data_IF_195551697892
#
_entry.id   IF_195551697892
#
_cell.length_a   1.000
_cell.length_b   1.000
_cell.length_c   1.000
_cell.angle_alpha   90.00
_cell.angle_beta   90.00
_cell.angle_gamma   90.00
#
_symmetry.space_group_name_H-M   'P 1'
#
loop_
_entity.id
_entity.type
_entity.pdbx_description
1 polymer ?
#
# COMPACT_ATOMS: atom_id res chain seq x y z
N UNK A 1 -3.94 -32.20 -14.22
CA UNK A 1 -2.73 -31.89 -13.34
C UNK A 1 -2.30 -31.33 -12.44
N UNK A 2 -1.72 -31.75 -11.23
CA UNK A 2 -1.90 -31.24 -9.64
C UNK A 2 -1.38 -29.97 -9.99
N UNK A 3 -2.61 -29.15 -9.05
CA UNK A 3 -2.48 -28.13 -8.45
C UNK A 3 -1.09 -27.45 -8.05
N UNK A 4 -0.08 -26.43 -9.11
CA UNK A 4 1.22 -25.59 -8.89
C UNK A 4 0.97 -24.95 -7.52
N UNK A 5 1.52 -25.06 -6.14
CA UNK A 5 2.13 -24.10 -5.76
C UNK A 5 3.02 -23.60 -5.80
N UNK A 6 2.87 -21.89 -6.17
CA UNK A 6 3.46 -20.82 -6.41
C UNK A 6 4.78 -20.86 -5.11
N UNK A 7 6.44 -20.69 -5.82
CA UNK A 7 6.85 -19.76 -4.76
C UNK A 7 6.69 -18.27 -4.04
N UNK A 8 6.74 -17.70 -3.60
CA UNK A 8 6.73 -16.14 -3.07
C UNK A 8 8.37 -15.50 -2.61
N UNK A 9 8.07 -14.53 -3.69
CA UNK A 9 9.75 -13.30 -3.16
C UNK A 9 9.03 -12.43 -2.82
N UNK A 10 10.05 -11.84 -1.35
CA UNK A 10 10.30 -10.46 -0.84
C UNK A 10 10.76 -9.59 -1.57
N UNK A 11 10.65 -8.48 -1.67
CA UNK A 11 11.72 -7.38 -2.17
C UNK A 11 11.92 -6.42 -1.39
N UNK A 12 12.70 -6.07 -0.51
CA UNK A 12 12.87 -5.24 0.53
C UNK A 12 12.15 -5.79 2.19
N UNK A 13 13.49 -5.07 2.75
CA UNK A 13 13.32 -6.19 4.10
C UNK A 13 13.17 -5.68 5.29
N UNK A 14 12.86 -3.93 4.76
CA UNK A 14 12.29 -2.95 6.40
C UNK A 14 10.74 -4.06 7.18
N UNK A 15 10.40 -2.85 7.62
CA UNK A 15 9.21 -2.95 8.79
C UNK A 15 8.22 -3.87 8.26
N UNK A 16 7.89 -3.67 7.37
CA UNK A 16 6.24 -4.26 6.53
C UNK A 16 6.59 -5.23 6.26
N UNK A 17 7.79 -5.83 5.71
CA UNK A 17 8.05 -7.06 5.09
C UNK A 17 8.30 -8.07 6.17
N UNK A 18 9.19 -7.64 7.13
CA UNK A 18 10.05 -8.33 8.35
C UNK A 18 9.58 -7.55 9.91
N UNK A 19 8.96 -6.51 10.05
CA UNK A 19 9.33 -6.05 11.34
C UNK A 19 11.18 -5.72 11.63
N UNK A 20 11.63 -5.32 10.91
CA UNK A 20 13.35 -5.00 10.72
C UNK A 20 12.96 -3.79 10.43
N UNK A 21 13.86 -2.74 11.68
CA UNK A 21 13.77 -0.93 11.74
C UNK A 21 15.49 -0.74 11.52
N UNK A 22 15.51 0.00 10.57
CA UNK A 22 17.13 0.30 10.41
C UNK A 22 17.67 1.22 10.35
N UNK A 23 16.61 2.09 11.11
CA UNK A 23 17.18 3.62 11.20
C UNK A 23 17.50 3.92 12.95
N UNK A 24 17.21 5.12 13.34
CA UNK A 24 17.98 5.78 14.59
C UNK A 24 17.87 4.87 15.63
N UNK A 25 19.17 4.44 16.54
CA UNK A 25 18.85 3.69 17.94
C UNK A 25 17.19 3.85 18.65
N UNK A 26 16.38 3.48 19.27
CA UNK A 26 15.37 3.45 19.69
C UNK A 26 13.79 3.78 18.99
N UNK A 27 13.97 3.69 17.69
CA UNK A 27 12.71 3.55 16.60
C UNK A 27 11.87 2.36 16.92
N UNK A 28 11.08 1.91 17.83
CA UNK A 28 10.41 0.95 17.84
C UNK A 28 9.22 0.42 16.47
N UNK A 29 9.23 -0.74 16.43
CA UNK A 29 8.28 -0.86 14.79
C UNK A 29 7.24 -1.24 15.23
N UNK A 30 6.20 -0.18 14.87
CA UNK A 30 5.38 -0.17 14.77
C UNK A 30 4.08 -2.08 14.27
N UNK A 31 5.00 -2.48 13.53
CA UNK A 31 4.59 -4.24 12.88
C UNK A 31 5.84 -4.97 13.34
N UNK A 32 5.53 -5.54 14.67
CA UNK A 32 6.73 -6.16 15.39
C UNK A 32 7.32 -7.43 14.32
N UNK A 33 6.52 -8.13 13.63
CA UNK A 33 6.59 -9.44 13.45
C UNK A 33 6.85 -8.72 11.55
N UNK A 34 6.67 -7.88 10.72
CA UNK A 34 6.00 -7.58 9.20
C UNK A 34 5.02 -7.69 9.50
N UNK A 35 4.25 -7.82 8.06
CA UNK A 35 3.15 -7.83 7.48
C UNK A 35 3.38 -9.33 6.42
N UNK A 36 4.25 -8.93 5.56
CA UNK A 36 4.87 -10.01 4.63
C UNK A 36 5.20 -11.39 4.92
N UNK A 37 6.11 -11.13 5.92
CA UNK A 37 6.83 -12.26 6.09
C UNK A 37 5.93 -13.61 7.26
N UNK A 38 5.39 -12.73 7.86
CA UNK A 38 4.88 -13.64 8.79
C UNK A 38 2.97 -14.14 7.75
N UNK A 39 2.76 -13.43 7.05
CA UNK A 39 1.37 -13.94 5.90
C UNK A 39 2.27 -15.15 5.01
N UNK A 40 3.62 -14.93 4.28
CA UNK A 40 3.87 -15.67 3.81
C UNK A 40 4.30 -17.27 4.28
N UNK A 41 4.67 -16.68 5.97
CA UNK A 41 5.23 -17.98 6.59
C UNK A 41 4.10 -18.99 6.87
N UNK A 42 2.61 -18.04 7.33
CA UNK A 42 1.52 -18.88 7.65
C UNK A 42 1.27 -19.91 6.10
N UNK A 43 0.92 -18.96 4.93
CA UNK A 43 0.32 -19.59 3.79
C UNK A 43 1.49 -21.16 3.26
N UNK A 44 2.70 -20.66 3.91
CA UNK A 44 3.84 -22.15 3.67
C UNK A 44 2.92 -23.04 4.27
N UNK A 45 2.74 -22.77 5.95
CA UNK A 45 2.22 -23.54 6.65
C UNK A 45 0.63 -24.60 5.95
N UNK A 46 0.25 -23.45 5.58
CA UNK A 46 -1.41 -24.09 4.96
C UNK A 46 -1.24 -24.56 3.59
N UNK A 47 0.36 -24.97 3.31
CA UNK A 47 0.44 -25.71 2.15
C UNK A 47 0.21 -24.79 0.40
N UNK A 48 0.11 -23.48 1.17
CA UNK A 48 -0.46 -22.36 -0.22
C UNK A 48 0.69 -21.92 -0.93
N UNK A 49 1.83 -22.00 -0.07
CA UNK A 49 3.37 -21.29 -1.02
C UNK A 49 4.17 -22.57 -0.68
N UNK A 50 5.28 -22.97 -1.41
CA UNK A 50 6.37 -23.47 -1.44
C UNK A 50 7.46 -22.69 -0.97
N UNK A 51 8.23 -22.06 -1.74
CA UNK A 51 9.41 -21.49 -1.52
C UNK A 51 9.74 -20.32 -1.22
N UNK A 52 10.33 -19.66 -0.42
CA UNK A 52 10.10 -18.55 0.20
C UNK A 52 11.74 -17.45 -0.24
N UNK A 53 11.62 -16.72 -0.87
CA UNK A 53 12.87 -15.86 -1.32
C UNK A 53 13.17 -14.35 -0.82
N UNK A 54 13.98 -13.72 -0.33
CA UNK A 54 14.02 -12.11 0.16
C UNK A 54 15.25 -11.97 -0.07
N UNK A 55 15.03 -10.56 -0.85
CA UNK A 55 15.87 -9.42 -1.81
C UNK A 55 16.05 -8.31 -0.76
N UNK A 56 16.83 -7.74 -0.56
CA UNK A 56 17.35 -6.51 -0.13
C UNK A 56 18.71 -5.82 -0.64
N UNK A 57 18.75 -4.33 -0.82
CA UNK A 57 20.06 -3.70 -1.33
C UNK A 57 21.14 -3.78 -0.74
N UNK A 58 21.21 -3.79 0.88
CA UNK A 58 21.93 -4.51 1.73
C UNK A 58 22.05 -5.67 2.34
N UNK A 59 23.19 -6.20 2.37
CA UNK A 59 23.52 -8.17 2.66
C UNK A 59 23.93 -7.97 3.91
N UNK A 60 24.81 -7.03 4.07
CA UNK A 60 25.31 -7.08 5.53
C UNK A 60 23.77 -6.71 6.99
N UNK A 61 22.76 -6.26 6.28
CA UNK A 61 21.49 -6.40 7.46
C UNK A 61 20.72 -8.15 7.56
N UNK A 62 20.98 -8.92 6.39
CA UNK A 62 20.28 -9.75 6.27
C UNK A 62 20.39 -11.14 8.00
N UNK A 63 22.06 -10.63 8.11
CA UNK A 63 21.85 -12.16 9.50
C UNK A 63 20.81 -11.00 10.57
N UNK A 64 20.76 -9.63 11.07
CA UNK A 64 20.03 -9.17 11.64
C UNK A 64 18.20 -9.07 11.33
N UNK A 65 17.80 -9.62 10.05
CA UNK A 65 16.93 -9.92 9.56
C UNK A 65 16.48 -10.96 10.04
N UNK A 66 17.16 -11.94 9.63
CA UNK A 66 16.91 -13.36 9.79
C UNK A 66 16.95 -13.71 11.38
N UNK A 67 17.53 -12.99 12.31
CA UNK A 67 16.80 -13.24 14.00
C UNK A 67 16.18 -12.61 14.06
N UNK A 68 15.33 -11.34 13.67
CA UNK A 68 14.21 -11.00 13.72
C UNK A 68 13.15 -11.61 13.57
N UNK A 69 13.23 -12.06 12.10
CA UNK A 69 11.75 -13.54 11.67
C UNK A 69 12.09 -14.39 12.89
N UNK A 70 13.31 -15.14 13.37
CA UNK A 70 13.72 -16.09 13.95
C UNK A 70 12.96 -15.65 15.34
N UNK A 71 13.15 -14.74 16.29
CA UNK A 71 12.88 -14.42 17.13
C UNK A 71 11.04 -13.53 17.46
N UNK A 72 10.84 -12.93 16.34
CA UNK A 72 9.28 -12.88 16.01
C UNK A 72 8.05 -13.66 15.11
N UNK A 73 8.97 -14.70 15.32
CA UNK A 73 7.89 -15.61 13.63
C UNK A 73 8.20 -17.07 14.49
N UNK A 74 9.02 -17.62 14.13
CA UNK A 74 9.43 -18.77 14.58
C UNK A 74 9.28 -19.67 16.01
N UNK A 75 10.15 -18.69 16.83
CA UNK A 75 9.86 -18.82 18.07
C UNK A 75 8.52 -18.52 18.67
N UNK A 76 7.83 -17.48 18.24
CA UNK A 76 6.42 -17.24 18.64
C UNK A 76 5.49 -17.87 18.15
N UNK A 77 5.04 -18.49 17.25
CA UNK A 77 3.74 -19.52 17.21
C UNK A 77 4.46 -20.88 16.67
N UNK A 78 3.78 -21.49 16.74
CA UNK A 78 3.92 -23.60 16.47
C UNK A 78 3.73 -23.63 15.15
N UNK A 79 4.58 -24.06 14.40
CA UNK A 79 4.67 -24.81 12.89
C UNK A 79 4.94 -23.24 12.13
N UNK A 80 5.67 -22.28 12.40
CA UNK A 80 6.16 -21.45 11.42
C UNK A 80 7.44 -21.19 11.33
N UNK A 81 8.53 -22.24 12.03
CA UNK A 81 9.82 -22.76 11.73
C UNK A 81 10.45 -22.71 10.28
N UNK A 82 9.27 -22.62 8.67
CA UNK A 82 9.49 -22.38 7.79
C UNK A 82 10.21 -20.94 7.53
N UNK A 83 10.09 -19.92 8.10
CA UNK A 83 10.52 -18.71 8.48
C UNK A 83 12.04 -18.93 8.46
N UNK A 84 12.95 -19.77 9.17
CA UNK A 84 14.28 -20.06 8.67
C UNK A 84 15.01 -20.65 7.68
N UNK A 85 13.95 -21.14 6.76
CA UNK A 85 14.34 -21.23 5.89
C UNK A 85 14.58 -20.36 4.53
N UNK A 86 14.51 -18.94 4.55
CA UNK A 86 14.14 -17.88 3.92
C UNK A 86 15.26 -18.17 3.18
N UNK A 87 15.75 -18.12 2.11
CA UNK A 87 17.16 -17.90 1.60
C UNK A 87 16.93 -16.32 0.81
N UNK A 88 18.01 -15.61 1.58
CA UNK A 88 18.26 -14.09 1.44
C UNK A 88 19.80 -13.77 0.37
N UNK A 89 19.03 -12.26 -0.36
CA UNK A 89 19.80 -11.49 -1.46
C UNK A 89 20.40 -10.26 -1.04
N UNK A 90 21.24 -10.15 -1.26
CA UNK A 90 22.64 -10.69 -1.37
C UNK A 90 23.50 -11.03 -0.46
N UNK A 91 24.36 -11.87 -0.31
CA UNK A 91 24.90 -12.58 0.27
C UNK A 91 25.43 -11.27 1.53
N UNK A 92 25.64 -11.95 2.28
CA UNK A 92 25.95 -11.17 3.80
C UNK A 92 26.81 -10.25 4.02
N UNK A 93 27.98 -10.62 3.48
CA UNK A 93 29.46 -9.70 2.74
C UNK A 93 29.02 -8.44 2.53
N UNK A 94 28.10 -8.16 1.56
CA UNK A 94 27.68 -7.30 0.44
C UNK A 94 27.01 -6.19 1.66
N UNK A 95 28.16 -4.92 1.27
CA UNK A 95 27.70 -3.76 1.86
C UNK A 95 26.01 -3.32 1.24
N UNK A 96 26.33 -3.05 0.17
CA UNK A 96 25.30 -2.72 -1.15
C UNK A 96 25.25 -3.37 -2.27
N UNK A 97 24.35 -3.46 -2.59
CA UNK A 97 24.05 -4.15 -4.42
C UNK A 97 22.26 -3.89 -4.60
N UNK A 98 22.36 -2.34 -5.39
CA UNK A 98 20.73 -2.06 -5.91
C UNK A 98 20.06 -3.00 -6.36
N UNK A 99 20.96 -4.46 -7.13
CA UNK A 99 20.01 -5.07 -8.39
C UNK A 99 19.86 -6.39 -7.65
N UNK A 100 20.62 -6.36 -6.57
CA UNK A 100 20.46 -7.81 -5.62
C UNK A 100 18.77 -8.60 -6.12
N UNK A 101 17.76 -7.93 -6.41
CA UNK A 101 16.75 -8.44 -6.37
C UNK A 101 16.47 -9.50 -7.91
N UNK A 102 17.39 -9.27 -9.12
CA UNK A 102 18.12 -9.74 -9.69
C UNK A 102 18.15 -11.46 -9.38
N UNK A 103 18.63 -11.37 -8.70
CA UNK A 103 19.87 -12.60 -8.27
C UNK A 103 18.54 -13.42 -7.34
N UNK A 104 17.70 -13.02 -6.72
CA UNK A 104 16.33 -13.65 -6.03
C UNK A 104 14.79 -13.85 -7.21
N UNK A 105 15.00 -13.06 -8.14
CA UNK A 105 14.22 -13.02 -9.73
C UNK A 105 14.75 -14.63 -10.08
N UNK A 106 16.26 -14.79 -10.31
CA UNK A 106 16.86 -15.99 -11.07
C UNK A 106 16.36 -17.33 -10.18
N UNK A 107 15.73 -17.33 -8.87
CA UNK A 107 15.56 -18.53 -8.21
C UNK A 107 13.65 -18.64 -8.75
N UNK A 108 13.13 -17.79 -8.66
CA UNK A 108 11.51 -18.03 -9.20
C UNK A 108 11.60 -18.75 -10.50
N UNK A 109 10.33 -19.02 -10.75
CA UNK A 109 9.35 -19.56 -12.09
C UNK A 109 8.60 -19.24 -12.81
N UNK A 110 8.12 -19.00 -13.93
CA UNK A 110 6.60 -17.91 -14.44
C UNK A 110 5.71 -18.59 -13.87
N UNK A 111 4.67 -17.58 -13.49
CA UNK A 111 3.73 -17.60 -12.16
C UNK A 111 3.93 -17.76 -10.86
N UNK A 112 4.86 -18.03 -10.54
CA UNK A 112 5.54 -17.33 -8.83
C UNK A 112 4.88 -16.01 -8.45
N UNK A 113 4.79 -15.78 -7.51
CA UNK A 113 4.34 -14.10 -6.78
C UNK A 113 5.35 -13.92 -6.00
N UNK A 114 5.27 -12.34 -6.55
CA UNK A 114 6.40 -11.43 -5.73
C UNK A 114 5.97 -10.43 -4.87
N UNK A 115 6.12 -9.95 -3.62
CA UNK A 115 6.15 -8.46 -3.21
C UNK A 115 7.26 -7.34 -2.95
N UNK A 116 6.66 -6.54 -3.44
CA UNK A 116 7.72 -5.37 -3.12
C UNK A 116 7.15 -4.33 -2.31
N UNK A 117 8.08 -4.05 -1.40
CA UNK A 117 8.41 -2.87 0.06
C UNK A 117 9.48 -2.22 -0.04
N UNK A 118 9.93 -1.25 -1.13
CA UNK A 118 11.27 -1.16 -0.90
C UNK A 118 10.81 0.44 -0.83
N UNK A 119 11.82 1.61 -1.17
CA UNK A 119 11.15 3.06 -1.45
C UNK A 119 10.81 3.21 -3.07
N UNK A 120 10.37 4.24 -2.81
CA UNK A 120 8.89 4.47 -4.01
C UNK A 120 9.53 4.85 -5.17
N UNK A 121 11.05 5.17 -5.05
CA UNK A 121 11.61 5.76 -6.27
C UNK A 121 12.12 4.07 -6.94
N UNK A 122 12.13 2.70 -6.32
CA UNK A 122 12.77 1.60 -6.62
C UNK A 122 11.58 0.63 -7.29
N UNK A 123 10.22 1.08 -7.15
CA UNK A 123 9.08 0.48 -7.52
C UNK A 123 8.83 0.15 -9.04
N UNK A 124 9.57 0.91 -9.58
CA UNK A 124 8.93 0.56 -11.30
C UNK A 124 9.96 -0.33 -11.17
N UNK A 125 11.39 -0.07 -11.49
CA UNK A 125 12.31 -0.86 -12.34
C UNK A 125 12.09 -2.15 -11.72
N UNK A 126 11.81 -2.51 -10.17
CA UNK A 126 12.04 -4.22 -9.26
C UNK A 126 10.72 -4.63 -10.14
N UNK A 127 9.56 -3.74 -9.84
CA UNK A 127 8.52 -4.45 -10.79
C UNK A 127 8.09 -4.79 -12.23
N UNK A 128 9.03 -3.81 -13.39
CA UNK A 128 9.28 -4.54 -14.28
C UNK A 128 9.84 -5.25 -14.64
N UNK A 129 10.89 -5.75 -14.00
CA UNK A 129 11.95 -6.67 -14.07
C UNK A 129 11.49 -8.28 -13.45
N UNK A 130 10.64 -8.24 -12.56
CA UNK A 130 9.58 -9.15 -12.26
C UNK A 130 8.94 -9.05 -13.25
N UNK A 131 7.99 -8.68 -13.56
CA UNK A 131 6.82 -9.03 -14.78
C UNK A 131 7.31 -9.56 -15.75
N UNK A 132 8.60 -8.69 -16.22
CA UNK A 132 9.50 -9.67 -17.43
C UNK A 132 10.04 -10.77 -17.16
N UNK A 133 10.25 -11.21 -15.93
CA UNK A 133 9.85 -12.51 -16.05
C UNK A 133 8.94 -13.35 -15.43
N UNK A 134 7.62 -13.11 -16.18
CA UNK A 134 6.26 -13.64 -15.85
C UNK A 134 6.18 -13.72 -14.36
N UNK A 135 6.51 -12.92 -13.53
CA UNK A 135 6.07 -13.30 -11.88
C UNK A 135 4.60 -12.14 -11.99
N UNK A 136 4.11 -12.76 -10.70
CA UNK A 136 2.69 -11.66 -10.69
C UNK A 136 3.22 -10.81 -9.19
N UNK A 137 2.84 -9.81 -9.58
CA UNK A 137 3.49 -8.44 -8.50
C UNK A 137 2.81 -7.81 -7.48
N UNK A 138 2.80 -7.99 -6.43
CA UNK A 138 1.91 -6.71 -5.40
C UNK A 138 3.27 -5.85 -4.83
N UNK A 139 3.29 -4.62 -5.20
CA UNK A 139 3.39 -3.32 -5.47
C UNK A 139 3.43 -2.45 -4.25
N UNK A 140 4.15 -2.39 -2.55
CA UNK A 140 3.72 -1.28 -2.24
C UNK A 140 2.87 0.42 -3.19
N UNK A 141 2.09 0.71 -2.06
CA UNK A 141 1.68 2.25 -2.74
C UNK A 141 2.56 3.08 -2.09
N UNK A 142 3.01 4.04 -3.13
CA UNK A 142 2.14 4.56 -4.61
C UNK A 142 2.59 3.49 -5.58
N UNK A 143 2.31 2.38 -6.48
CA UNK A 143 2.97 1.99 -7.41
C UNK A 143 3.96 2.15 -7.98
N UNK A 144 4.11 3.98 -8.55
CA UNK A 144 4.78 4.61 -8.93
C UNK A 144 4.44 6.15 -8.58
N UNK A 145 5.46 7.26 -8.71
CA UNK A 145 4.75 8.19 -8.62
C UNK A 145 4.71 9.23 -9.56
N UNK A 146 4.51 8.34 -10.81
CA UNK A 146 4.47 9.18 -12.09
C UNK A 146 3.75 8.39 -12.82
N UNK A 147 2.37 8.77 -13.54
CA UNK A 147 1.45 8.29 -14.75
C UNK A 147 2.29 7.67 -16.17
N UNK A 148 3.14 8.41 -16.38
CA UNK A 148 3.96 7.82 -17.68
C UNK A 148 4.56 6.15 -17.13
N UNK A 149 4.76 6.49 -15.86
CA UNK A 149 5.68 5.24 -15.42
C UNK A 149 4.68 4.00 -14.98
N UNK A 150 3.84 4.06 -14.75
CA UNK A 150 2.14 3.64 -14.28
C UNK A 150 1.96 2.98 -15.73
N UNK A 151 1.76 4.09 -16.52
CA UNK A 151 1.12 3.26 -17.70
C UNK A 151 1.87 2.35 -18.89
N UNK A 152 3.19 2.76 -18.31
CA UNK A 152 4.21 1.77 -18.90
C UNK A 152 4.07 0.26 -18.14
N UNK A 153 4.02 0.56 -16.97
CA UNK A 153 4.20 -0.92 -16.24
C UNK A 153 2.35 -1.73 -16.33
N UNK A 154 1.61 -1.01 -16.46
CA UNK A 154 0.18 -1.62 -17.23
C UNK A 154 0.58 -2.41 -18.29
N UNK A 155 0.80 -1.77 -19.55
CA UNK A 155 1.44 -2.08 -20.58
C UNK A 155 2.54 -3.71 -20.61
N UNK A 156 3.60 -3.49 -19.58
CA UNK A 156 4.40 -4.21 -19.36
C UNK A 156 3.65 -5.67 -19.04
N UNK A 157 2.66 -5.80 -18.22
CA UNK A 157 1.66 -6.47 -17.13
C UNK A 157 0.92 -7.16 -17.92
N UNK A 158 0.50 -6.62 -19.29
CA UNK A 158 -0.46 -7.18 -20.26
C UNK A 158 0.78 -7.96 -21.35
N UNK A 159 2.07 -7.40 -21.73
CA UNK A 159 2.95 -8.02 -22.54
C UNK A 159 3.01 -9.16 -22.55
N UNK A 160 3.11 -9.47 -20.62
CA UNK A 160 4.15 -10.76 -20.27
C UNK A 160 2.43 -11.32 -19.66
N UNK A 161 1.36 -11.41 -19.08
CA UNK A 161 0.29 -11.90 -18.95
C UNK A 161 0.42 -12.29 -17.66
N UNK A 162 1.02 -11.39 -16.86
CA UNK A 162 0.69 -11.79 -15.34
C UNK A 162 0.15 -10.71 -14.82
N UNK A 163 -0.79 -10.98 -13.74
CA UNK A 163 -1.13 -9.92 -12.70
C UNK A 163 0.08 -8.85 -11.88
N UNK A 164 -0.36 -7.62 -12.43
CA UNK A 164 0.51 -6.66 -11.27
C UNK A 164 -0.91 -5.94 -10.15
N UNK A 165 -0.76 -5.99 -8.99
CA UNK A 165 -1.49 -4.99 -7.52
C UNK A 165 -0.60 -3.85 -7.32
N UNK A 166 -1.30 -2.79 -6.36
CA UNK A 166 -1.01 -2.33 -5.74
C UNK A 166 -1.57 -2.56 -4.24
N UNK A 167 -0.56 -2.30 -3.40
CA UNK A 167 -1.15 -3.15 -1.81
C UNK A 167 -2.20 -2.03 -1.48
N UNK A 168 -3.49 -1.54 -1.63
CA UNK A 168 -4.40 -1.08 -0.92
C UNK A 168 -5.03 -1.72 0.21
N UNK A 169 -4.14 -2.46 0.99
CA UNK A 169 -4.92 -3.33 1.64
C UNK A 169 -5.87 -3.18 2.39
N UNK A 170 -6.24 -1.37 2.79
CA UNK A 170 -8.08 -0.74 3.51
C UNK A 170 -8.79 -1.44 2.42
N UNK A 171 -8.93 -1.82 1.17
CA UNK A 171 -10.09 -2.56 0.32
C UNK A 171 -10.38 -3.90 1.14
N UNK A 172 -9.92 -4.49 2.10
CA UNK A 172 -9.61 -5.90 2.97
C UNK A 172 -10.43 -5.64 4.32
N UNK A 173 -10.38 -3.83 4.39
CA UNK A 173 -11.10 -3.06 6.20
C UNK A 173 -12.62 -3.73 5.60
N UNK A 174 -13.52 -4.59 7.12
CA UNK A 174 -14.73 -4.42 6.76
C UNK A 174 -15.82 -2.94 6.71
N UNK A 175 -15.10 -2.39 6.73
CA UNK A 175 -15.95 -0.85 7.14
C UNK A 175 -16.06 -0.55 5.35
N UNK A 176 -14.29 -0.24 5.12
CA UNK A 176 -14.47 0.22 3.60
C UNK A 176 -14.77 -0.94 2.53
N UNK A 177 -15.05 -2.18 3.09
CA UNK A 177 -15.76 -2.64 1.73
C UNK A 177 -16.70 -2.58 1.88
N UNK A 178 -17.47 -2.56 2.87
CA UNK A 178 -19.41 -2.30 3.29
C UNK A 178 -18.98 -0.84 3.19
N UNK A 179 -18.61 -0.05 2.94
CA UNK A 179 -18.77 1.23 2.32
C UNK A 179 -18.69 2.11 0.66
N UNK A 180 -18.16 1.08 -0.22
CA UNK A 180 -17.56 0.26 -1.28
C UNK A 180 -19.00 -0.47 -1.75
N UNK A 181 -19.45 -1.01 -1.15
CA UNK A 181 -20.69 -2.18 -1.72
C UNK A 181 -21.82 -1.16 -1.54
N UNK A 182 -22.03 -0.12 -0.90
CA UNK A 182 -22.89 0.45 -0.26
C UNK A 182 -22.91 1.93 -1.61
N UNK A 183 -21.87 2.11 -2.29
CA UNK A 183 -21.48 3.42 -2.98
C UNK A 183 -22.40 3.77 -4.44
N UNK A 184 -22.96 2.71 -4.77
CA UNK A 184 -23.81 2.50 -5.64
C UNK A 184 -25.69 3.30 -5.48
N UNK A 185 -25.65 3.05 -4.27
CA UNK A 185 -27.13 3.10 -3.82
C UNK A 185 -26.94 4.77 -3.70
N UNK A 186 -26.18 5.01 -3.49
CA UNK A 186 -25.67 6.62 -3.32
C UNK A 186 -26.04 7.35 -4.49
N UNK A 187 -26.29 7.29 -5.22
CA UNK A 187 -26.36 7.71 -6.54
C UNK A 187 -25.04 8.63 -7.19
N UNK A 188 -25.41 9.42 -8.41
CA UNK A 188 -24.33 10.58 -8.80
C UNK A 188 -23.14 10.56 -7.51
N UNK A 189 -22.01 10.82 -7.35
CA UNK A 189 -20.60 11.26 -6.51
C UNK A 189 -20.63 12.51 -6.18
N UNK A 190 -20.72 13.53 -5.16
CA UNK A 190 -20.93 14.78 -4.83
C UNK A 190 -20.14 14.71 -3.93
N UNK A 191 -19.01 14.46 -2.93
CA UNK A 191 -18.72 14.99 -2.30
C UNK A 191 -17.94 13.89 -1.53
N UNK A 192 -16.50 14.29 -1.36
CA UNK A 192 -15.45 13.10 -0.30
C UNK A 192 -14.40 14.07 0.15
N UNK A 193 -14.53 14.26 1.62
CA UNK A 193 -13.81 14.33 2.33
C UNK A 193 -12.93 13.62 3.18
N UNK A 194 -11.53 13.31 3.13
CA UNK A 194 -10.72 12.52 3.87
C UNK A 194 -9.59 13.15 4.80
N UNK A 195 -9.19 12.75 6.13
CA UNK A 195 -8.25 13.09 7.03
C UNK A 195 -6.88 11.72 7.00
N UNK A 196 -5.85 12.15 7.33
CA UNK A 196 -5.54 10.78 7.69
C UNK A 196 -4.27 11.48 8.03
N UNK A 197 -3.58 11.07 9.76
CA UNK A 197 -2.56 11.84 10.27
C UNK A 197 -1.37 10.62 11.06
N UNK A 198 -0.50 11.24 11.21
CA UNK A 198 0.53 10.21 11.97
C UNK A 198 1.04 11.09 12.61
N UNK A 199 1.51 10.57 13.54
CA UNK A 199 2.26 11.30 14.87
C UNK A 199 3.67 11.60 14.44
N UNK A 200 4.50 12.93 15.15
CA UNK A 200 5.41 13.35 14.46
C UNK A 200 6.65 12.43 14.68
N UNK A 201 6.23 11.78 16.08
CA UNK A 201 6.93 10.66 16.17
C UNK A 201 7.87 9.71 14.83
N UNK A 202 6.96 9.22 14.03
CA UNK A 202 7.02 8.73 13.16
C UNK A 202 8.30 9.05 11.74
N UNK A 203 8.01 10.53 12.20
CA UNK A 203 9.17 10.83 11.13
C UNK A 203 10.48 10.51 11.67
N UNK A 204 10.56 10.00 12.33
CA UNK A 204 12.41 9.46 12.57
C UNK A 204 12.57 8.32 12.29
N UNK A 205 11.48 6.87 12.04
CA UNK A 205 11.53 6.29 10.83
C UNK A 205 11.25 6.72 9.44
N UNK A 206 10.46 8.20 9.09
CA UNK A 206 10.61 8.34 7.88
C UNK A 206 11.65 9.18 7.18
N UNK A 207 12.74 9.74 8.48
CA UNK A 207 13.89 10.43 7.74
C UNK A 207 14.39 10.41 6.79
N UNK A 208 14.78 9.29 6.61
CA UNK A 208 15.39 8.91 5.31
C UNK A 208 15.28 9.32 3.93
N UNK A 209 13.66 8.88 4.15
CA UNK A 209 12.90 9.49 2.73
C UNK A 209 12.13 10.71 2.51
N UNK A 210 11.25 10.93 3.59
CA UNK A 210 10.41 12.38 3.69
C UNK A 210 11.10 13.92 3.38
N UNK A 211 10.58 13.99 1.76
CA UNK A 211 11.14 15.50 1.64
C UNK A 211 12.08 14.98 0.40
N UNK A 212 12.58 13.73 0.03
CA UNK A 212 13.31 13.21 -0.77
C UNK A 212 12.81 12.39 -1.94
N UNK A 213 12.42 11.22 -1.58
CA UNK A 213 12.25 10.10 -3.11
C UNK A 213 10.46 10.15 -2.46
N UNK A 214 9.83 10.67 -1.91
CA UNK A 214 8.49 10.81 -1.55
C UNK A 214 8.05 11.80 -0.53
N UNK A 215 6.55 11.85 -0.28
CA UNK A 215 6.29 13.10 0.49
C UNK A 215 5.09 12.62 1.23
N UNK A 216 4.22 13.18 2.38
CA UNK A 216 3.02 12.58 2.89
C UNK A 216 1.93 12.29 2.38
N UNK A 217 1.64 13.03 1.18
CA UNK A 217 0.37 13.01 0.36
C UNK A 217 0.64 11.20 -0.90
N UNK A 218 1.86 11.20 -1.07
CA UNK A 218 1.70 10.01 -1.79
C UNK A 218 2.17 8.78 -0.83
N UNK A 219 2.30 8.81 0.40
CA UNK A 219 2.63 8.28 1.35
C UNK A 219 1.35 8.11 2.54
N UNK A 220 0.01 8.67 2.79
CA UNK A 220 -1.12 8.48 3.01
C UNK A 220 -2.11 8.69 2.14
N UNK A 221 -2.08 10.11 1.55
CA UNK A 221 -3.70 10.64 0.40
C UNK A 221 -3.75 9.25 -0.17
N UNK A 222 -2.86 8.51 -0.57
CA UNK A 222 -3.24 7.09 -2.20
C UNK A 222 -3.77 6.61 -1.50
N UNK A 223 -4.32 6.44 -0.02
CA UNK A 223 -5.05 5.38 0.44
C UNK A 223 -6.54 5.99 0.37
N UNK A 224 -6.84 7.37 0.87
CA UNK A 224 -7.93 8.13 0.44
C UNK A 224 -8.44 8.10 -0.68
N UNK A 225 -7.76 8.41 -2.09
CA UNK A 225 -7.97 8.76 -3.18
C UNK A 225 -8.27 7.22 -3.96
N UNK A 226 -7.37 6.20 -3.11
CA UNK A 226 -8.19 4.81 -3.64
C UNK A 226 -9.33 3.91 -3.45
N UNK A 227 -9.38 4.85 -1.97
CA UNK A 227 -10.79 4.54 -1.64
C UNK A 227 -12.00 5.33 -2.60
N UNK A 228 -11.94 6.87 -2.35
CA UNK A 228 -13.10 7.30 -3.17
C UNK A 228 -13.06 6.71 -5.02
N UNK A 229 -12.16 6.50 -5.45
CA UNK A 229 -12.38 5.81 -6.84
C UNK A 229 -12.89 4.47 -6.65
N UNK A 230 -12.51 3.77 -5.71
CA UNK A 230 -13.32 2.39 -5.25
C UNK A 230 -14.39 2.71 -4.79
N UNK A 231 -14.93 3.48 -4.46
CA UNK A 231 -16.34 3.66 -4.11
C UNK A 231 -17.12 4.35 -4.90
N UNK A 232 -16.76 5.45 -5.85
CA UNK A 232 -17.05 6.48 -7.13
C UNK A 232 -17.22 5.43 -8.22
N UNK A 233 -16.55 4.11 -8.40
CA UNK A 233 -16.49 3.34 -9.42
C UNK A 233 -15.91 3.58 -10.39
N UNK A 234 -17.46 2.77 -11.43
CA UNK A 234 -16.82 3.07 -13.36
C UNK A 234 -17.69 4.53 -13.33
N UNK A 235 -18.57 4.95 -12.19
CA UNK A 235 -19.57 6.00 -12.60
C UNK A 235 -19.32 7.53 -12.43
N UNK A 236 -17.42 7.48 -12.12
CA UNK A 236 -17.51 8.86 -11.92
C UNK A 236 -15.80 8.56 -12.28
N UNK A 237 -15.10 9.96 -12.83
CA UNK A 237 -13.47 10.22 -12.96
C UNK A 237 -13.08 11.88 -12.51
N UNK A 238 -11.58 11.52 -12.54
CA UNK A 238 -11.30 13.12 -11.45
C UNK A 238 -10.81 13.81 -12.99
N UNK A 239 -11.26 14.61 -12.75
CA UNK A 239 -11.13 15.86 -14.21
C UNK A 239 -9.83 16.65 -13.97
N UNK A 240 -9.97 17.37 -12.50
CA UNK A 240 -8.63 18.35 -12.23
C UNK A 240 -8.15 18.11 -10.85
N UNK A 241 -7.18 18.56 -10.85
CA UNK A 241 -6.27 18.44 -9.34
C UNK A 241 -5.42 19.94 -8.76
N UNK A 242 -6.08 20.22 -7.65
CA UNK A 242 -4.83 21.22 -7.09
C UNK A 242 -4.70 21.12 -5.37
N UNK A 243 -3.25 21.29 -5.10
CA UNK A 243 -2.74 21.41 -4.29
C UNK A 243 -2.30 22.13 -3.00
N UNK A 244 -2.14 22.79 -1.66
CA UNK A 244 -1.70 23.45 -0.92
C UNK A 244 -0.88 22.58 0.55
N UNK A 245 0.05 23.11 0.77
CA UNK A 245 0.97 22.41 1.82
C UNK A 245 1.20 23.34 2.86
N UNK A 246 0.82 22.85 4.20
CA UNK A 246 1.77 23.72 5.57
C UNK A 246 3.02 22.86 5.36
N UNK A 247 4.01 23.76 6.15
CA UNK A 247 5.39 23.47 6.27
C UNK A 247 6.85 24.28 7.47
N UNK A 248 7.17 23.42 8.14
CA UNK A 248 8.35 24.01 9.23
C UNK A 248 8.11 23.33 10.51
N UNK A 249 6.59 22.54 10.95
CA UNK A 249 6.87 21.83 12.00
C UNK A 249 7.73 20.35 12.20
N UNK A 250 7.54 20.02 10.35
CA UNK A 250 8.45 18.40 10.18
C UNK A 250 10.00 18.67 10.29
N UNK A 251 10.51 19.99 9.36
CA UNK A 251 11.80 20.64 9.22
C UNK A 251 12.70 20.47 10.74
N UNK A 252 11.54 21.38 11.55
CA UNK A 252 12.06 21.71 12.88
C UNK A 252 12.20 20.47 13.96
N UNK A 253 11.04 19.58 13.78
CA UNK A 253 11.48 18.61 14.59
C UNK A 253 12.62 17.70 14.35
N UNK A 254 12.90 17.02 13.16
CA UNK A 254 13.60 16.28 12.58
C UNK A 254 15.58 17.08 12.57
N UNK A 255 15.22 18.21 13.17
CA UNK A 255 16.67 19.07 12.51
C UNK A 255 16.84 18.84 11.62
N UNK A 256 16.30 19.37 10.29
CA UNK A 256 16.88 19.11 8.71
C UNK A 256 16.86 20.06 8.30
N UNK A 257 17.59 21.02 7.45
CA UNK A 257 17.46 22.29 7.01
C UNK A 257 17.64 21.61 5.08
N UNK A 258 18.44 20.84 4.86
CA UNK A 258 19.34 20.35 3.73
C UNK A 258 17.98 20.18 2.45
N UNK A 259 16.76 20.53 2.42
CA UNK A 259 15.32 19.79 2.50
C UNK A 259 14.36 20.30 2.93
N UNK A 260 13.45 20.53 2.12
CA UNK A 260 11.83 20.90 2.57
C UNK A 260 10.67 19.63 2.83
N UNK A 261 10.34 19.95 3.75
CA UNK A 261 9.46 18.49 4.09
C UNK A 261 8.04 19.34 4.58
N UNK A 262 6.93 18.88 3.36
CA UNK A 262 6.01 19.42 3.71
C UNK A 262 5.46 18.58 4.93
N UNK A 263 4.58 19.64 6.23
CA UNK A 263 3.95 18.65 7.10
C UNK A 263 2.67 18.24 6.90
N UNK A 264 2.01 19.05 5.98
CA UNK A 264 0.38 18.36 6.01
C UNK A 264 0.33 18.74 4.35
N UNK A 265 -0.27 18.04 3.06
CA UNK A 265 -0.73 17.96 1.69
C UNK A 265 -2.31 17.92 2.09
N UNK A 266 -2.75 18.84 1.12
CA UNK A 266 -4.29 18.73 1.15
C UNK A 266 -4.59 19.11 -0.37
N UNK A 267 -5.32 17.91 -1.13
CA UNK A 267 -5.39 17.58 -2.43
C UNK A 267 -6.79 18.09 -2.43
N UNK A 268 -7.38 18.80 -3.51
CA UNK A 268 -8.44 19.15 -3.82
C UNK A 268 -8.89 18.64 -5.16
N UNK A 269 -9.75 17.66 -5.85
CA UNK A 269 -9.67 17.04 -7.15
C UNK A 269 -11.71 17.28 -7.31
N UNK A 270 -11.59 17.43 -8.94
CA UNK A 270 -12.86 17.78 -9.24
C UNK A 270 -12.90 16.69 -9.90
N UNK A 271 -14.29 15.59 -10.15
CA UNK A 271 -15.02 14.17 -10.64
C UNK A 271 -15.72 14.59 -11.49
N UNK A 272 -16.14 13.93 -12.37
CA UNK A 272 -17.09 14.00 -13.36
C UNK A 272 -17.89 12.99 -13.23
N UNK A 273 -19.22 13.13 -13.18
CA UNK A 273 -20.31 11.80 -13.15
C UNK A 273 -20.86 11.75 -14.73
N UNK A 274 -20.78 10.27 -14.98
CA UNK A 274 -21.33 9.44 -16.16
C UNK A 274 -22.30 9.79 -16.90
N UNK A 275 -23.30 9.90 -16.17
CA UNK A 275 -24.67 9.67 -15.94
C UNK A 275 -25.83 11.34 -16.67
N UNK A 276 -24.84 12.22 -15.79
CA UNK A 276 -25.51 13.30 -16.17
C UNK A 276 -24.25 14.69 -16.57
N UNK A 277 -23.37 14.39 -16.30
CA UNK A 277 -21.89 15.17 -16.23
C UNK A 277 -21.83 15.80 -15.07
N UNK A 278 -22.51 15.82 -14.14
CA UNK A 278 -22.00 16.64 -12.82
C UNK A 278 -21.25 16.92 -11.74
N UNK A 279 -20.80 17.73 -11.37
CA UNK A 279 -19.72 17.35 -10.72
C UNK A 279 -19.54 17.10 -9.58
N UNK A 280 -18.62 16.51 -9.11
CA UNK A 280 -18.04 15.73 -7.47
C UNK A 280 -16.80 16.73 -7.21
N UNK A 281 -16.49 16.51 -5.63
CA UNK A 281 -15.30 17.03 -5.22
C UNK A 281 -15.41 15.87 -3.99
N UNK A 282 -13.44 15.75 -4.30
CA UNK A 282 -13.01 15.40 -3.38
C UNK A 282 -11.51 15.80 -2.38
N UNK A 283 -11.61 15.92 -1.40
CA UNK A 283 -10.72 16.74 -0.65
C UNK A 283 -9.91 15.49 0.21
N UNK A 284 -8.66 15.85 0.15
CA UNK A 284 -7.24 14.29 0.85
C UNK A 284 -6.78 15.14 1.68
N UNK A 285 -6.92 15.17 2.77
CA UNK A 285 -5.63 15.74 3.58
C UNK A 285 -4.40 14.38 4.35
N UNK A 286 -3.34 14.63 3.92
CA UNK A 286 -2.69 14.07 4.85
C UNK A 286 -1.39 14.71 5.64
N UNK A 287 -1.26 14.08 6.85
CA UNK A 287 0.01 14.91 7.90
C UNK A 287 0.59 14.03 8.62
N UNK A 288 1.80 14.18 8.94
CA UNK A 288 2.34 13.93 10.05
C UNK A 288 2.98 14.64 11.70
N UNK A 289 2.07 15.53 11.40
CA UNK A 289 2.60 16.49 12.68
C UNK A 289 1.35 16.14 13.86
N UNK A 290 0.80 14.96 13.75
CA UNK A 290 -0.38 14.83 15.04
C UNK A 290 0.14 14.58 15.87
N UNK A 291 0.31 15.00 17.33
CA UNK A 291 0.48 14.77 18.43
C UNK A 291 1.02 13.21 18.58
N UNK A 292 1.15 12.56 19.54
CA UNK A 292 1.17 11.09 20.16
C UNK A 292 -0.55 11.26 20.72
N UNK A 293 -0.91 10.46 20.36
CA UNK A 293 -2.31 9.90 21.06
C UNK A 293 -3.07 8.15 21.51
N UNK A 294 -4.18 8.37 21.99
CA UNK A 294 -4.35 7.14 22.19
C UNK A 294 -4.84 6.30 21.05
N UNK A 295 -5.18 6.75 19.91
CA UNK A 295 -4.51 5.87 18.25
C UNK A 295 -3.56 6.62 17.71
N UNK A 296 -2.71 5.27 17.02
CA UNK A 296 -1.56 5.80 15.89
C UNK A 296 -1.88 6.67 15.65
N UNK A 297 -3.02 6.37 14.95
CA UNK A 297 -3.24 7.22 13.33
C UNK A 297 -4.57 7.29 13.39
N UNK A 298 -5.22 8.77 13.07
CA UNK A 298 -6.33 9.39 12.82
C UNK A 298 -6.37 9.37 11.50
N UNK A 299 -7.59 8.66 10.98
CA UNK A 299 -8.40 8.09 9.62
C UNK A 299 -9.85 8.05 9.67
N UNK A 300 -10.07 8.68 8.90
CA UNK A 300 -11.49 9.28 8.70
C UNK A 300 -12.00 9.72 7.61
N UNK A 301 -13.44 9.20 6.93
CA UNK A 301 -13.52 9.83 5.59
C UNK A 301 -15.16 10.21 5.78
N UNK A 302 -16.20 11.21 4.59
CA UNK A 302 -17.64 11.39 4.71
C UNK A 302 -17.03 11.00 2.95
N UNK A 303 -17.99 10.37 2.94
CA UNK A 303 -18.64 10.11 1.67
C UNK A 303 -20.17 10.42 1.29
N UNK A 304 -20.41 11.52 0.30
CA UNK A 304 -21.88 11.66 -0.34
C UNK A 304 -21.82 11.63 -1.59
N UNK A 305 -23.12 10.85 -2.11
CA UNK A 305 -23.95 10.90 -3.25
C UNK A 305 -25.07 11.95 -2.96
N UNK A 306 -26.01 12.02 -4.14
CA UNK A 306 -26.83 12.86 -4.35
C UNK A 306 -28.29 12.58 -3.47
N UNK A 307 -27.71 11.03 -3.39
CA UNK A 307 -29.36 10.56 -2.30
C UNK A 307 -28.94 9.79 -0.74
N UNK A 308 -27.80 10.26 -0.72
CA UNK A 308 -27.49 9.33 0.41
C UNK A 308 -25.91 9.97 1.19
N UNK A 309 -25.21 9.44 1.93
CA UNK A 309 -24.11 9.79 2.52
C UNK A 309 -23.33 8.47 3.45
N UNK A 310 -22.23 8.43 3.76
CA UNK A 310 -21.36 7.19 5.12
C UNK A 310 -20.58 7.86 5.28
N UNK A 311 -20.40 7.86 6.22
CA UNK A 311 -19.20 8.46 7.27
C UNK A 311 -18.95 7.11 7.87
N UNK A 312 -17.36 7.26 7.91
CA UNK A 312 -15.71 6.19 8.63
C UNK A 312 -15.59 6.87 9.79
N UNK A 313 -15.05 6.44 10.97
CA UNK A 313 -13.73 6.49 11.40
C UNK A 313 -13.02 5.22 11.55
N UNK A 314 -11.88 5.12 10.89
CA UNK A 314 -11.29 3.87 11.15
C UNK A 314 -10.33 4.19 12.21
N UNK A 315 -9.81 4.58 13.13
CA UNK A 315 -9.70 4.68 14.32
C UNK A 315 -9.77 4.69 15.53
N UNK A 316 -11.28 4.93 15.30
CA UNK A 316 -12.26 4.82 16.59
C UNK A 316 -13.24 3.96 16.20
N UNK A 317 -13.36 2.93 16.67
CA UNK A 317 -13.92 1.62 15.87
C UNK A 317 -14.62 0.97 17.67
N UNK A 318 -15.25 2.13 18.64
CA UNK A 318 -15.53 1.34 19.92
C UNK A 318 -15.22 0.53 20.66
N UNK A 319 -13.62 0.01 20.11
CA UNK A 319 -12.96 -1.22 20.72
C UNK A 319 -11.74 0.18 21.89
N UNK A 320 -11.96 -0.13 23.08
CA UNK A 320 -10.98 0.21 24.01
C UNK A 320 -10.43 -0.12 24.82
N UNK A 321 -9.32 0.37 25.15
CA UNK A 321 -8.44 -0.75 26.24
C UNK A 321 -8.25 0.55 27.65
N UNK A 322 -8.59 0.19 28.85
CA UNK A 322 -8.29 1.41 30.10
C UNK A 322 -6.89 0.38 30.79
N UNK A 323 -5.22 0.93 31.39
CA UNK A 323 -4.89 0.57 32.15
C UNK A 323 -4.33 0.75 33.07
N UNK A 324 -4.13 0.36 33.84
CA UNK A 324 -2.91 1.10 35.14
C UNK A 324 -1.54 1.23 34.79
N UNK A 325 -1.66 1.88 33.53
CA UNK A 325 0.35 1.76 33.12
C UNK A 325 0.32 3.67 32.32
N UNK A 326 0.92 4.49 33.12
CA UNK A 326 1.93 5.52 32.86
C UNK A 326 2.00 6.12 31.52
N UNK A 327 2.33 4.98 30.58
CA UNK A 327 3.11 5.83 29.62
C UNK A 327 1.91 4.74 28.59
N UNK A 328 0.73 4.33 28.71
CA UNK A 328 -0.48 3.61 27.79
C UNK A 328 -1.76 3.87 28.86
N UNK A 329 -2.16 4.51 28.88
CA UNK A 329 -3.28 4.01 30.06
C UNK A 329 -4.43 4.26 29.31
N UNK A 330 -4.80 4.52 28.06
CA UNK A 330 -5.64 3.80 27.39
C UNK A 330 -5.44 4.23 25.87
N UNK A 331 -6.06 3.12 24.80
CA UNK A 331 -5.88 3.23 23.93
C UNK A 331 -7.22 2.58 22.88
N UNK A 332 -7.17 3.23 22.16
CA UNK A 332 -7.98 2.64 21.28
C UNK A 332 -7.67 1.55 20.00
N UNK A 333 -8.37 0.18 19.95
CA UNK A 333 -7.24 -0.98 19.44
C UNK A 333 -8.04 -1.59 18.03
N UNK A 334 -7.22 -1.77 17.02
CA UNK A 334 -7.60 -2.50 16.00
C UNK A 334 -7.21 -3.60 15.64
N UNK A 335 -8.09 -4.29 16.11
CA UNK A 335 -7.67 -6.06 15.87
C UNK A 335 -7.89 -6.43 14.46
N UNK A 336 -8.21 -5.56 13.71
CA UNK A 336 -8.70 -6.07 12.39
C UNK A 336 -7.75 -6.11 11.19
N UNK A 337 -6.89 -5.06 11.67
CA UNK A 337 -5.63 -4.78 10.90
C UNK A 337 -4.51 -5.85 10.74
N UNK A 338 -3.87 -6.64 11.85
CA UNK A 338 -2.87 -7.50 12.35
C UNK A 338 -3.52 -8.19 13.74
N UNK A 339 -3.28 -9.05 14.04
CA UNK A 339 -3.44 -9.89 15.28
C UNK A 339 -1.68 -10.70 15.31
N UNK A 340 -1.10 -10.24 16.53
CA UNK A 340 0.23 -10.48 16.74
C UNK A 340 0.56 -11.59 17.85
N UNK A 341 -0.64 -11.55 18.54
CA UNK A 341 -0.76 -12.59 19.98
C UNK A 341 -0.96 -13.62 19.20
N UNK A 342 -0.09 -15.07 19.58
CA UNK A 342 -0.61 -16.40 19.44
C UNK A 342 -2.20 -16.69 19.97
N UNK A 343 -2.77 -17.70 19.07
CA UNK A 343 -3.91 -18.29 19.65
C UNK A 343 -3.92 -19.33 20.87
N UNK A 344 -4.77 -19.74 21.72
CA UNK A 344 -4.55 -20.45 22.55
C UNK A 344 -3.78 -21.81 22.53
N UNK A 345 -3.83 -21.80 21.44
CA UNK A 345 -3.03 -23.41 21.20
C UNK A 345 -2.13 -23.58 20.47
N UNK A 346 -1.06 -21.87 20.64
CA UNK A 346 0.20 -21.29 20.18
C UNK A 346 0.43 -20.88 18.84
N UNK A 347 -0.90 -21.20 17.80
CA UNK A 347 -0.39 -21.05 16.41
C UNK A 347 -1.01 -19.53 15.96
N UNK A 348 -0.07 -19.05 15.25
CA UNK A 348 -0.37 -17.39 14.28
C UNK A 348 -2.08 -17.72 14.36
N UNK A 349 -2.69 -16.13 14.99
CA UNK A 349 -4.30 -16.15 14.50
C UNK A 349 -4.81 -15.16 14.08
N UNK A 350 -3.88 -14.24 13.12
CA UNK A 350 -3.78 -13.03 12.79
C UNK A 350 -4.92 -12.87 11.20
N UNK A 351 -5.06 -14.44 11.05
CA UNK A 351 -5.65 -14.92 9.25
C UNK A 351 -7.21 -13.30 9.12
N UNK A 352 -7.91 -13.25 9.86
CA UNK A 352 -8.49 -12.58 9.96
C UNK A 352 -8.30 -11.01 9.73
N UNK A 353 -6.98 -10.36 9.68
CA UNK A 353 -6.87 -9.08 9.76
C UNK A 353 -6.70 -8.72 7.86
N UNK A 354 -6.69 -7.34 8.14
CA UNK A 354 -7.11 -6.88 6.39
C UNK A 354 -5.69 -7.05 5.84
N UNK A 355 -4.70 -6.72 7.05
CA UNK A 355 -3.07 -6.66 6.39
C UNK A 355 -2.78 -7.99 5.78
N UNK A 356 -3.13 -9.12 6.13
CA UNK A 356 -3.28 -10.37 6.08
C UNK A 356 -3.82 -10.71 5.06
N UNK A 357 -5.34 -10.58 4.91
CA UNK A 357 -5.85 -10.92 3.61
C UNK A 357 -5.82 -10.42 2.57
N UNK A 358 -4.91 -9.26 2.45
CA UNK A 358 -4.69 -8.45 1.24
C UNK A 358 -3.83 -9.28 0.26
N UNK A 359 -2.41 -9.59 1.09
CA UNK A 359 -2.00 -10.79 0.31
C UNK A 359 -1.95 -11.79 0.11
N UNK A 360 -2.86 -12.52 0.91
CA UNK A 360 -3.51 -14.09 0.54
C UNK A 360 -4.61 -14.29 -0.13
N UNK A 361 -4.99 -12.88 -0.38
CA UNK A 361 -6.22 -12.91 -1.63
C UNK A 361 -5.72 -12.54 -3.22
N UNK A 362 -4.19 -12.11 -2.76
CA UNK A 362 -3.22 -12.12 -3.91
C UNK A 362 -2.63 -13.28 -4.29
N UNK A 363 -2.51 -14.09 -3.31
CA UNK A 363 -1.96 -15.17 -4.20
C UNK A 363 -2.50 -16.22 -4.54
N UNK A 364 -3.98 -16.56 -4.03
CA UNK A 364 -5.21 -16.88 -4.18
C UNK A 364 -5.28 -16.98 -5.67
N UNK A 365 -5.31 -15.62 -5.85
CA UNK A 365 -6.00 -14.93 -7.09
C UNK A 365 -5.16 -15.51 -8.62
N UNK A 366 -3.54 -14.82 -7.87
CA UNK A 366 -2.43 -15.48 -8.60
C UNK A 366 -2.80 -17.33 -8.66
N UNK A 367 -2.98 -17.90 -7.97
CA UNK A 367 -2.78 -19.12 -8.47
C UNK A 367 -4.03 -19.18 -8.90
N UNK A 368 -5.15 -19.34 -9.03
CA UNK A 368 -6.52 -19.65 -10.02
C UNK A 368 -6.08 -19.27 -11.52
N UNK A 369 -5.24 -17.83 -11.21
CA UNK A 369 -4.99 -17.71 -12.74
C UNK A 369 -3.91 -18.56 -13.63
N UNK A 370 -2.62 -18.81 -12.69
CA UNK A 370 -1.99 -20.33 -13.04
C UNK A 370 -2.95 -21.46 -13.56
N UNK A 371 -3.60 -21.91 -12.82
CA UNK A 371 -4.80 -22.82 -13.26
C UNK A 371 -5.61 -22.52 -14.07
N UNK A 372 -5.72 -21.49 -14.60
CA UNK A 372 -6.67 -21.36 -16.17
C UNK A 372 -8.16 -21.28 -15.43
N UNK A 373 -8.26 -20.91 -14.01
CA UNK A 373 -9.83 -20.89 -13.81
C UNK A 373 -10.56 -19.93 -13.62
N UNK A 374 -9.87 -18.50 -13.95
CA UNK A 374 -9.86 -17.60 -13.88
C UNK A 374 -8.98 -16.16 -14.79
N UNK A 375 -9.79 -15.09 -15.43
CA UNK A 375 -9.06 -14.24 -15.96
C UNK A 375 -8.36 -12.64 -15.65
N UNK A 376 -7.86 -12.07 -15.82
CA UNK A 376 -6.93 -10.59 -15.58
C UNK A 376 -8.57 -9.95 -15.72
N UNK A 377 -9.41 -10.00 -16.71
CA UNK A 377 -11.04 -9.00 -17.02
C UNK A 377 -11.84 -10.03 -15.12
N UNK A 378 -11.60 -11.22 -15.35
CA UNK A 378 -12.09 -11.39 -13.48
C UNK A 378 -11.80 -10.70 -12.60
N UNK A 379 -10.47 -10.74 -12.31
CA UNK A 379 -9.91 -10.14 -11.18
C UNK A 379 -10.38 -8.07 -11.31
N UNK A 380 -10.25 -8.43 -12.69
CA UNK A 380 -11.42 -6.18 -12.52
C UNK A 380 -12.04 -6.44 -12.64
N UNK A 381 -13.15 -6.97 -12.33
CA UNK A 381 -14.72 -7.48 -12.80
C UNK A 381 -15.44 -7.71 -11.28
N UNK A 382 -14.24 -8.66 -10.54
CA UNK A 382 -14.48 -8.69 -8.68
C UNK A 382 -13.86 -7.28 -7.88
N UNK A 383 -13.14 -6.75 -8.43
CA UNK A 383 -12.90 -5.13 -8.00
C UNK A 383 -12.40 -5.31 -6.32
N UNK A 384 -12.18 -6.56 -5.83
CA UNK A 384 -10.86 -6.30 -4.43
C UNK A 384 -9.50 -6.58 -4.39
N UNK A 385 -9.31 -6.93 -5.47
CA UNK A 385 -7.70 -6.48 -5.62
C UNK A 385 -7.96 -5.01 -6.06
N UNK A 386 -6.33 -3.87 -6.01
CA UNK A 386 -6.75 -2.93 -6.75
C UNK A 386 -5.35 -3.64 -7.73
N UNK A 387 -5.60 -3.32 -9.02
CA UNK A 387 -5.10 -4.08 -9.96
C UNK A 387 -4.06 -2.57 -10.50
N UNK A 388 -2.99 -3.02 -11.52
CA UNK A 388 -1.84 -1.44 -12.05
C UNK A 388 -3.35 -1.01 -12.84
N UNK A 389 -4.16 -1.53 -13.62
CA UNK A 389 -4.63 -0.64 -14.21
C UNK A 389 -5.48 0.35 -13.41
N UNK A 390 -6.85 -0.55 -12.58
CA UNK A 390 -7.74 0.10 -11.92
C UNK A 390 -7.18 1.57 -10.62
N UNK A 391 -5.75 1.52 -10.76
CA UNK A 391 -5.23 2.22 -9.33
C UNK A 391 -4.58 3.64 -10.38
N UNK A 392 -4.57 3.36 -11.73
CA UNK A 392 -3.71 4.81 -12.36
C UNK A 392 -4.48 5.95 -12.08
N UNK A 393 -5.37 6.05 -11.85
CA UNK A 393 -6.62 7.21 -11.67
C UNK A 393 -5.65 7.95 -10.65
N UNK A 394 -5.02 6.68 -9.05
CA UNK A 394 -4.46 7.11 -7.92
C UNK A 394 -3.14 7.65 -8.09
N UNK A 395 -2.26 7.08 -9.14
CA UNK A 395 -0.94 8.02 -9.19
C UNK A 395 -1.63 9.23 -10.01
N UNK A 396 -2.47 8.97 -11.03
CA UNK A 396 -2.43 10.49 -11.67
C UNK A 396 -2.69 11.97 -10.68
N UNK A 397 -3.82 11.66 -9.76
CA UNK A 397 -4.43 12.48 -8.83
C UNK A 397 -3.16 13.18 -7.94
N UNK A 398 -2.07 11.76 -7.59
CA UNK A 398 -1.17 12.12 -6.52
C UNK A 398 -0.08 12.68 -7.44
N UNK A 399 0.48 12.62 -8.15
CA UNK A 399 1.49 13.23 -9.64
C UNK A 399 0.98 14.71 -10.16
N UNK A 400 -0.64 14.77 -10.09
CA UNK A 400 -1.17 16.35 -10.46
C UNK A 400 -1.10 17.29 -8.95
N UNK A 401 -0.96 16.59 -8.17
CA UNK A 401 -0.99 17.25 -6.95
C UNK A 401 0.47 17.66 -6.72
N UNK A 402 1.47 17.09 -6.84
CA UNK A 402 2.80 17.44 -6.51
C UNK A 402 2.84 18.14 -7.70
N UNK A 403 2.73 18.42 -8.91
CA UNK A 403 2.75 18.96 -9.78
C UNK A 403 2.09 20.79 -9.60
N UNK A 404 0.75 20.70 -9.50
CA UNK A 404 0.38 21.67 -8.05
C UNK A 404 0.96 22.37 -7.57
N UNK A 405 1.91 21.51 -6.26
CA UNK A 405 2.44 22.28 -5.54
C UNK A 405 4.14 23.01 -5.90
N UNK A 406 4.30 21.97 -6.88
CA UNK A 406 6.03 22.82 -7.56
C UNK A 406 5.67 23.85 -8.28
N UNK A 407 4.45 24.25 -8.76
CA UNK A 407 3.85 25.08 -9.49
C UNK A 407 3.00 25.99 -9.00
N UNK A 408 3.23 26.38 -7.64
CA UNK A 408 2.40 27.29 -6.55
C UNK A 408 0.98 27.45 -6.75
N UNK A 409 1.19 26.12 -6.95
CA UNK A 409 -0.51 25.61 -6.66
C UNK A 409 -1.57 26.01 -7.65
N UNK A 410 -1.00 26.23 -8.75
CA UNK A 410 -2.19 25.64 -10.27
C UNK A 410 -2.81 24.78 -10.36
N UNK A 411 -4.35 24.88 -11.25
CA UNK A 411 -4.54 23.93 -11.71
C UNK A 411 -3.66 22.76 -12.61
N UNK A 412 -4.13 21.52 -12.52
CA UNK A 412 -3.69 20.28 -12.95
C UNK A 412 -4.74 19.88 -13.23
N UNK A 413 -5.18 19.86 -15.42
CA UNK A 413 -6.23 18.27 -16.05
C UNK A 413 -5.53 17.77 -15.83
N UNK A 414 -6.32 16.19 -15.79
CA UNK A 414 -6.53 15.17 -16.14
C UNK A 414 -6.86 14.72 -17.65
N UNK A 415 -5.87 14.85 -18.53
CA UNK A 415 -6.23 14.61 -20.07
C UNK A 415 -7.01 13.08 -20.24
N UNK A 416 -7.54 12.57 -20.70
CA UNK A 416 -8.09 11.76 -21.06
C UNK A 416 -8.31 11.50 -22.68
N UNK A 417 -8.26 10.28 -23.25
CA UNK A 417 -8.72 10.08 -24.65
C UNK A 417 -10.17 10.29 -24.75
N UNK A 418 -10.37 10.92 -25.95
CA UNK A 418 -12.27 11.12 -26.09
C UNK A 418 -12.41 9.82 -26.48
N UNK A 419 -12.08 9.61 -27.38
CA UNK A 419 -12.56 8.51 -28.40
C UNK A 419 -12.24 6.82 -27.43
N UNK A 420 -11.81 7.13 -26.20
CA UNK A 420 -12.06 5.69 -25.25
C UNK A 420 -13.29 5.63 -24.11
N UNK A 421 -13.24 4.67 -23.81
CA UNK A 421 -14.47 4.28 -23.11
C UNK A 421 -14.19 5.64 -21.90
N UNK A 422 -15.79 6.05 -21.04
CA UNK A 422 -15.43 7.04 -19.51
C UNK A 422 -14.85 6.48 -18.39
N UNK A 423 -14.47 5.14 -18.71
CA UNK A 423 -14.36 4.38 -17.29
C UNK A 423 -12.30 3.79 -17.63
N UNK A 424 -12.01 4.58 -18.98
CA UNK A 424 -10.57 4.50 -19.16
C UNK A 424 -9.61 5.37 -18.27
N UNK A 425 -8.21 4.91 -18.11
CA UNK A 425 -7.76 5.50 -17.31
C UNK A 425 -7.06 7.13 -17.81
N UNK A 426 -6.52 8.68 -17.12
CA UNK A 426 -5.91 9.19 -18.01
C UNK A 426 -4.55 8.76 -18.75
N UNK A 427 -4.61 9.74 -20.05
CA UNK A 427 -3.30 9.32 -20.23
C UNK A 427 -1.99 10.84 -20.43
N UNK A 428 -2.53 11.62 -19.59
CA UNK A 428 -1.71 12.85 -19.59
C UNK A 428 -1.79 13.84 -18.16
N UNK A 429 -0.73 14.52 -17.66
CA UNK A 429 -1.43 15.50 -16.71
C UNK A 429 -1.12 17.28 -17.86
N UNK A 430 -1.94 17.98 -17.58
CA UNK A 430 -1.20 19.42 -18.29
C UNK A 430 -2.09 20.30 -16.71
N UNK A 431 -0.89 20.99 -16.95
CA UNK A 431 -0.46 22.36 -15.79
C UNK A 431 -1.82 23.53 -16.83
N UNK A 432 -2.62 24.25 -16.21
CA UNK A 432 -3.26 24.91 -16.86
C UNK A 432 -3.13 26.76 -15.79
#
# INVERSE_FOLDING_TARGET
MGKRVVNALMVGAGEYTTGSVFTAAGAAPDKPAGVVAITFTDLKRRGRINDMYLADAVGTRMPAVRDTMRTKIAEKYKGMEFVNAIKTFPNDDVAFDAEAYKLAIAQCSPGDVVTIFTPDDTHFDIAKACMEAKLHVLVAKPAVKTLDKHLELIQVAKENNVLCCVEYHKRFDPLYTDARDRGDSLGPFSFFNATMTQPKAQLDTFKNWAGKSSDISYYLNSHHIDICAWIAGKSSRPTKVTAFAAMGAANKYLNVSDRKIEDTITLTTEWENKVDGSKGIGIYTASWIAPKSDSHTQQNFHYCGQNGEIRVNQARRGYEMAMDDEQRPFANLNPLYMKYTPGKDGYFSGQNGYGYRSIERFVEVCQQMNDGKITKEDVENMGDLATIESSARVTAILEAGRLSLDNSSRGVELVYDKSAPFESEPTALRLF
#
